data_IF_540356766020
#
_entry.id   IF_540356766020
#
_cell.length_a   1.000
_cell.length_b   1.000
_cell.length_c   1.000
_cell.angle_alpha   90.00
_cell.angle_beta   90.00
_cell.angle_gamma   90.00
#
_symmetry.space_group_name_H-M   'P 1'
#
loop_
_entity.id
_entity.type
_entity.pdbx_description
1 polymer ?
#
# COMPACT_ATOMS: atom_id res chain seq x y z
N UNK A 1 1.86 1.08 6.18
CA UNK A 1 0.53 1.49 5.67
C UNK A 1 -0.38 0.62 6.34
N UNK A 2 -1.93 1.19 6.78
CA UNK A 2 -2.99 0.56 7.20
C UNK A 2 -4.40 1.08 6.62
N UNK A 3 -4.61 -0.59 5.53
CA UNK A 3 -5.91 -0.67 4.75
C UNK A 3 -6.73 -1.21 5.67
N UNK A 4 -8.05 -0.44 5.90
CA UNK A 4 -9.33 -1.08 6.50
C UNK A 4 -10.50 -1.34 5.84
N UNK A 5 -10.76 -2.74 5.47
CA UNK A 5 -11.65 -2.85 5.06
C UNK A 5 -13.33 -2.49 5.83
N UNK A 6 -14.24 -1.67 5.62
CA UNK A 6 -15.29 -1.79 6.76
C UNK A 6 -16.51 -2.21 6.37
N UNK A 7 -17.04 -2.45 4.84
CA UNK A 7 -17.82 -3.19 4.09
C UNK A 7 -17.64 -3.68 2.75
N UNK A 8 -18.77 -4.58 2.37
CA UNK A 8 -18.06 -5.01 0.98
C UNK A 8 -18.17 -6.44 0.77
N UNK A 9 -17.93 -6.97 -0.27
CA UNK A 9 -17.05 -8.77 -0.65
C UNK A 9 -15.16 -8.69 0.07
N UNK A 10 -15.50 -9.79 -0.55
CA UNK A 10 -13.31 -10.03 -0.43
C UNK A 10 -13.30 -9.09 -1.57
N UNK A 11 -12.00 -8.84 -1.04
CA UNK A 11 -10.75 -7.64 -2.49
C UNK A 11 -9.54 -8.27 -2.29
N UNK A 12 -9.10 -8.42 -3.17
CA UNK A 12 -7.93 -8.91 -3.42
C UNK A 12 -7.13 -7.19 -3.98
N UNK A 13 -6.03 -6.98 -2.99
CA UNK A 13 -5.50 -5.65 -2.83
C UNK A 13 -3.98 -6.36 -2.75
N UNK A 14 -2.94 -5.12 -2.71
CA UNK A 14 -1.66 -5.75 -3.34
C UNK A 14 -1.05 -3.95 -2.63
N UNK A 15 -0.04 -4.22 -1.84
CA UNK A 15 0.73 -2.97 -1.34
C UNK A 15 2.01 -2.63 -1.80
N UNK A 16 2.24 -1.13 -2.15
CA UNK A 16 3.55 -1.29 -3.22
C UNK A 16 3.56 0.55 -2.41
N UNK A 17 5.05 0.62 -2.94
CA UNK A 17 5.08 2.01 -2.83
C UNK A 17 6.01 2.78 -4.38
N UNK A 18 5.71 3.98 -4.22
CA UNK A 18 6.60 4.41 -5.37
C UNK A 18 8.40 5.56 -4.87
N UNK A 19 9.26 4.80 -4.97
CA UNK A 19 10.32 5.64 -4.25
C UNK A 19 11.08 5.98 -5.86
N UNK A 20 11.44 7.29 -5.42
CA UNK A 20 12.04 8.15 -7.10
C UNK A 20 11.61 7.56 -8.21
N UNK A 21 9.97 7.09 -8.31
CA UNK A 21 9.95 6.78 -10.13
C UNK A 21 9.59 5.42 -9.86
N UNK A 22 9.72 4.44 -9.21
CA UNK A 22 10.48 3.22 -8.95
C UNK A 22 9.12 2.63 -8.42
N UNK A 23 8.28 2.02 -8.91
CA UNK A 23 7.25 1.39 -7.99
C UNK A 23 7.89 -0.08 -7.96
N UNK A 24 7.64 -0.40 -6.55
CA UNK A 24 8.04 -1.13 -5.97
C UNK A 24 7.14 -2.36 -5.24
N UNK A 25 6.44 -3.38 -5.55
CA UNK A 25 5.52 -4.01 -5.11
C UNK A 25 5.80 -4.82 -3.89
N UNK A 26 4.82 -4.84 -2.78
CA UNK A 26 5.17 -5.63 -1.68
C UNK A 26 4.98 -7.23 -2.47
N UNK A 27 5.52 -8.46 -1.02
CA UNK A 27 5.30 -9.83 -1.40
C UNK A 27 4.43 -10.53 -2.11
N UNK A 28 3.17 -9.52 -2.10
CA UNK A 28 2.18 -10.59 -2.64
C UNK A 28 0.76 -9.89 -2.48
N UNK A 29 0.12 -9.79 -3.82
CA UNK A 29 -1.29 -9.37 -3.35
C UNK A 29 -2.32 -10.77 -2.40
N UNK A 30 -2.58 -9.84 -1.38
CA UNK A 30 -3.39 -10.60 -0.23
C UNK A 30 -5.05 -10.36 -0.57
N UNK A 31 -5.94 -11.25 0.23
CA UNK A 31 -7.44 -10.86 0.31
C UNK A 31 -7.85 -9.91 1.24
N UNK A 32 -8.40 -9.16 1.24
CA UNK A 32 -9.12 -8.59 2.77
C UNK A 32 -10.64 -8.90 2.28
N UNK A 33 -10.98 -9.34 3.46
CA UNK A 33 -12.63 -9.18 3.73
C UNK A 33 -13.36 -8.48 4.53
N UNK A 34 -14.19 -7.63 4.25
CA UNK A 34 -15.05 -6.77 5.08
C UNK A 34 -14.88 -6.92 6.54
N UNK A 35 -14.44 -6.19 7.54
CA UNK A 35 -14.08 -6.12 8.55
C UNK A 35 -12.73 -6.37 9.28
N UNK A 36 -11.65 -6.69 8.09
CA UNK A 36 -10.71 -6.91 7.99
C UNK A 36 -9.89 -5.76 8.06
N UNK A 37 -8.86 -5.69 8.68
CA UNK A 37 -7.51 -4.48 8.60
C UNK A 37 -6.19 -5.37 8.70
N UNK A 38 -5.71 -4.73 7.52
CA UNK A 38 -4.27 -5.33 6.49
C UNK A 38 -3.28 -4.01 6.87
N UNK A 39 -2.35 -4.77 7.57
CA UNK A 39 -1.25 -3.63 7.62
C UNK A 39 0.13 -4.04 7.35
N UNK A 40 1.00 -3.45 6.71
CA UNK A 40 2.35 -3.77 5.68
C UNK A 40 3.16 -2.66 6.66
N UNK A 41 4.07 -3.27 6.81
CA UNK A 41 5.41 -2.51 7.17
C UNK A 41 6.77 -2.82 6.58
N UNK A 42 7.01 -1.89 5.49
CA UNK A 42 8.57 -1.85 4.56
C UNK A 42 9.58 -2.02 5.99
N UNK A 43 10.20 -2.36 6.30
CA UNK A 43 11.70 -2.16 6.74
C UNK A 43 12.76 -2.18 5.46
N UNK A 44 13.69 -1.59 6.39
CA UNK A 44 14.96 -1.14 5.25
C UNK A 44 15.05 -0.18 4.49
N UNK A 45 13.44 0.60 4.08
CA UNK A 45 13.34 1.59 3.35
C UNK A 45 14.53 2.70 3.84
N UNK A 46 14.97 2.91 2.68
CA UNK A 46 16.63 3.95 2.64
C UNK A 46 16.06 5.05 2.70
N UNK A 47 14.94 6.04 2.99
CA UNK A 47 14.04 6.86 2.15
C UNK A 47 14.79 7.91 2.47
N UNK A 48 15.73 8.38 3.42
CA UNK A 48 16.35 9.90 3.98
C UNK A 48 16.11 10.81 2.93
N UNK A 49 15.07 11.87 3.04
CA UNK A 49 15.26 12.96 2.67
C UNK A 49 14.59 12.89 1.10
N UNK A 50 14.08 11.48 0.76
CA UNK A 50 12.94 11.18 -0.40
C UNK A 50 11.52 10.86 -0.34
N UNK A 51 10.75 11.03 -1.11
CA UNK A 51 9.37 11.04 -1.39
C UNK A 51 8.91 10.05 -2.07
N UNK A 52 8.40 8.88 -0.35
CA UNK A 52 7.83 7.99 -0.81
C UNK A 52 6.11 7.90 -0.94
N UNK A 53 5.55 7.44 -2.37
CA UNK A 53 4.26 7.35 -2.94
C UNK A 53 4.22 6.24 -2.18
N UNK A 54 3.40 5.62 -0.87
CA UNK A 54 2.36 4.75 -0.80
C UNK A 54 1.26 4.28 -1.72
N UNK A 55 1.55 2.95 -2.34
CA UNK A 55 0.06 2.67 -2.36
C UNK A 55 -0.43 1.62 -2.74
N UNK A 56 -2.00 1.50 -2.72
CA UNK A 56 -2.91 0.09 -2.46
C UNK A 56 -3.20 -0.53 -4.23
N UNK A 57 -3.03 -1.19 -4.57
CA UNK A 57 -3.84 -1.84 -5.71
C UNK A 57 -4.61 -2.86 -5.04
N UNK A 58 -5.99 -2.58 -5.75
CA UNK A 58 -7.27 -3.42 -5.28
C UNK A 58 -7.88 -3.79 -7.14
N UNK A 59 -7.56 -4.77 -7.29
CA UNK A 59 -8.43 -5.45 -8.12
C UNK A 59 -9.76 -5.16 -8.19
N UNK A 60 -10.21 -4.92 -9.77
CA UNK A 60 -11.52 -4.55 -9.57
C UNK A 60 -11.79 -2.99 -9.21
N UNK A 61 -11.19 -2.72 -8.31
CA UNK A 61 -11.40 -1.40 -8.19
C UNK A 61 -10.19 -0.25 -8.46
N UNK A 62 -8.77 -0.33 -8.66
CA UNK A 62 -8.26 0.92 -9.14
C UNK A 62 -6.98 0.48 -8.35
N UNK A 63 -5.97 1.79 -8.23
CA UNK A 63 -4.90 1.94 -7.29
C UNK A 63 -5.74 3.05 -6.33
N UNK A 64 -5.08 3.00 -5.29
CA UNK A 64 -5.20 3.98 -4.22
C UNK A 64 -3.83 4.43 -3.58
N UNK A 65 -3.66 5.73 -3.64
CA UNK A 65 -2.75 6.31 -3.06
C UNK A 65 -2.32 7.23 -2.09
N UNK A 66 -1.86 6.92 -1.13
CA UNK A 66 -1.25 7.85 0.38
C UNK A 66 -0.27 9.16 -0.12
N UNK A 67 -0.56 10.20 0.34
CA UNK A 67 0.33 11.16 0.28
C UNK A 67 1.73 11.21 0.06
N UNK A 68 2.48 11.87 -0.29
CA UNK A 68 3.83 11.16 -0.68
C UNK A 68 4.56 11.38 1.13
N UNK A 69 5.48 10.40 1.75
CA UNK A 69 5.69 10.79 2.53
C UNK A 69 7.34 10.79 2.42
N UNK A 70 7.84 12.37 3.13
CA UNK A 70 9.37 12.63 3.17
C UNK A 70 9.93 12.68 4.17
N UNK A 71 10.37 11.96 4.82
CA UNK A 71 11.34 11.84 5.98
C UNK A 71 12.80 12.85 5.91
N UNK A 72 13.01 14.38 6.51
CA UNK A 72 14.00 14.64 5.99
C UNK A 72 14.54 15.45 7.29
#
# INVERSE_FOLDING_TARGET
MTYSKSAGGAVTARFGFNYQGTDYNDAGAFSINAGETKSYAWHNLNVLCNSVVVFLSVTGQGRFQTPAVSDC
#
